data_IF_970305788479
#
_entry.id   IF_970305788479
#
_cell.length_a   1.000
_cell.length_b   1.000
_cell.length_c   1.000
_cell.angle_alpha   90.00
_cell.angle_beta   90.00
_cell.angle_gamma   90.00
#
_symmetry.space_group_name_H-M   'P 1'
#
loop_
_entity.id
_entity.type
_entity.pdbx_description
1 polymer ?
#
# COMPACT_ATOMS: atom_id res chain seq x y z
N UNK A 1 -3.77 -9.22 -16.97
CA UNK A 1 -2.61 -7.90 -16.97
C UNK A 1 -3.43 -6.65 -16.56
N UNK A 2 -3.81 -6.67 -15.25
CA UNK A 2 -3.92 -5.19 -14.28
C UNK A 2 -3.43 -4.31 -14.64
N UNK A 3 -3.79 -3.11 -15.72
CA UNK A 3 -3.52 -2.01 -15.68
C UNK A 3 -4.37 -1.31 -14.53
N UNK A 4 -3.67 -0.80 -13.24
CA UNK A 4 -3.68 0.03 -12.39
C UNK A 4 -3.58 1.38 -13.28
N UNK A 5 -4.10 1.99 -14.47
CA UNK A 5 -4.41 3.09 -14.87
C UNK A 5 -5.85 4.08 -14.94
N UNK A 6 -5.86 5.24 -14.14
CA UNK A 6 -7.14 6.07 -14.05
C UNK A 6 -8.52 5.86 -13.96
N UNK A 7 -8.57 4.56 -13.59
CA UNK A 7 -10.03 4.40 -14.28
C UNK A 7 -10.70 3.50 -12.58
N UNK A 8 -9.36 3.29 -12.17
CA UNK A 8 -9.63 2.76 -10.60
C UNK A 8 -8.89 2.94 -9.62
N UNK A 9 -8.69 4.46 -9.54
CA UNK A 9 -7.80 5.07 -8.95
C UNK A 9 -8.43 5.54 -7.50
N UNK A 10 -9.33 5.39 -7.41
CA UNK A 10 -10.30 5.48 -5.99
C UNK A 10 -10.91 4.30 -5.12
N UNK A 11 -10.90 3.26 -5.88
CA UNK A 11 -11.80 2.01 -5.72
C UNK A 11 -10.75 1.11 -4.52
N UNK A 12 -11.49 0.03 -3.83
CA UNK A 12 -10.44 -0.89 -3.07
C UNK A 12 -11.57 -2.12 -3.21
N UNK A 13 -10.68 -3.05 -3.43
CA UNK A 13 -10.95 -4.45 -3.79
C UNK A 13 -10.56 -4.96 -2.14
N UNK A 14 -12.17 -5.68 -1.68
CA UNK A 14 -12.62 -5.70 -0.40
C UNK A 14 -11.58 -7.63 -0.01
N UNK A 15 -11.67 -8.24 1.25
CA UNK A 15 -11.13 -9.27 0.80
C UNK A 15 -12.06 -10.71 0.24
N UNK A 16 -11.59 -11.53 -0.19
CA UNK A 16 -12.08 -12.69 -0.56
C UNK A 16 -11.89 -13.16 -1.84
N UNK A 17 -13.25 -11.79 -2.58
CA UNK A 17 -13.46 -11.98 -4.04
C UNK A 17 -13.12 -10.12 -4.85
N UNK A 18 -12.62 -10.81 -6.20
CA UNK A 18 -11.82 -9.63 -6.78
C UNK A 18 -12.70 -8.33 -7.23
N UNK A 19 -14.04 -9.07 -7.53
CA UNK A 19 -15.00 -8.23 -7.56
C UNK A 19 -16.03 -7.55 -6.45
N UNK A 20 -15.72 -7.79 -5.57
CA UNK A 20 -15.84 -7.07 -3.98
C UNK A 20 -15.43 -5.38 -4.25
N UNK A 21 -15.85 -4.79 -4.61
CA UNK A 21 -14.90 -3.42 -4.99
C UNK A 21 -15.91 -2.62 -4.50
N UNK A 22 -15.35 -1.22 -3.88
CA UNK A 22 -15.87 -0.24 -3.06
C UNK A 22 -15.18 1.50 -3.30
N UNK A 23 -15.69 1.56 -3.29
CA UNK A 23 -15.20 3.17 -3.24
C UNK A 23 -14.13 3.55 -2.07
N UNK A 24 -12.74 3.72 -2.09
CA UNK A 24 -11.84 4.54 -0.53
C UNK A 24 -12.58 5.14 0.14
N UNK A 25 -13.56 6.25 0.08
CA UNK A 25 -14.74 7.03 0.78
C UNK A 25 -15.39 6.10 1.71
N UNK A 26 -15.85 5.11 1.31
CA UNK A 26 -16.96 4.17 2.08
C UNK A 26 -16.34 3.40 2.67
N UNK A 27 -14.68 3.29 2.98
CA UNK A 27 -14.27 2.53 3.99
C UNK A 27 -13.76 3.35 4.93
N UNK A 28 -14.00 4.35 5.54
CA UNK A 28 -13.59 4.95 6.71
C UNK A 28 -13.62 4.64 8.06
N UNK A 29 -14.69 3.50 8.43
CA UNK A 29 -14.77 2.82 9.43
C UNK A 29 -13.74 1.42 9.64
N UNK A 30 -13.25 0.98 8.79
CA UNK A 30 -12.10 0.37 8.47
C UNK A 30 -10.95 0.24 9.04
N UNK A 31 -10.27 0.46 10.00
CA UNK A 31 -8.85 0.81 10.77
C UNK A 31 -8.11 -0.48 10.13
N UNK A 32 -6.95 -0.14 10.16
CA UNK A 32 -5.59 -0.88 9.10
C UNK A 32 -4.37 -0.63 10.49
N UNK A 33 -3.82 -1.67 10.03
CA UNK A 33 -2.61 -2.20 10.73
C UNK A 33 -1.34 -1.78 9.67
N UNK A 34 -1.59 -2.19 8.54
CA UNK A 34 -0.58 -2.37 7.82
C UNK A 34 -0.78 -1.68 6.26
N UNK A 35 -0.15 -0.88 5.68
CA UNK A 35 0.16 -0.68 4.21
C UNK A 35 1.28 -1.13 3.60
N UNK A 36 1.00 -1.93 2.19
CA UNK A 36 2.05 -2.43 1.86
C UNK A 36 1.96 -1.85 -0.36
N UNK A 37 3.52 -0.96 -0.13
CA UNK A 37 3.10 -0.18 -1.64
C UNK A 37 4.39 -1.23 -2.43
N UNK A 38 4.12 -1.03 -3.14
CA UNK A 38 4.65 -2.04 -4.58
C UNK A 38 5.16 -3.69 -4.57
N UNK A 39 5.50 -4.55 -5.21
CA UNK A 39 6.44 -5.81 -5.03
C UNK A 39 6.80 -5.82 -6.22
N UNK A 40 7.16 -7.04 -6.64
CA UNK A 40 7.37 -7.23 -8.05
C UNK A 40 6.94 -7.06 -9.29
N UNK A 41 5.67 -7.00 -8.56
CA UNK A 41 4.23 -6.44 -9.91
C UNK A 41 3.58 -5.28 -9.95
N UNK A 42 3.40 -4.45 -8.55
CA UNK A 42 3.62 -3.45 -8.56
C UNK A 42 4.52 -1.89 -7.95
N UNK A 43 5.56 -2.28 -8.26
CA UNK A 43 6.07 -1.03 -7.46
C UNK A 43 6.92 -0.34 -8.42
N UNK A 44 6.46 -0.15 -9.74
CA UNK A 44 7.35 0.66 -11.02
C UNK A 44 7.21 2.08 -10.31
N UNK A 45 7.88 2.42 -11.62
CA UNK A 45 8.63 4.18 -10.83
C UNK A 45 7.18 5.07 -10.74
N UNK A 46 6.26 4.64 -12.08
CA UNK A 46 4.91 5.77 -12.10
C UNK A 46 4.05 5.21 -10.47
N UNK A 47 4.00 4.13 -9.78
CA UNK A 47 3.49 3.44 -8.52
C UNK A 47 4.29 4.41 -7.42
N UNK A 48 5.46 4.50 -7.78
CA UNK A 48 6.59 4.70 -6.11
C UNK A 48 6.19 6.45 -6.40
N UNK A 49 5.84 7.25 -7.86
CA UNK A 49 5.62 8.21 -7.73
C UNK A 49 4.27 9.00 -7.33
N UNK A 50 3.48 8.14 -7.40
CA UNK A 50 1.96 8.25 -6.77
C UNK A 50 1.90 8.04 -5.33
N UNK A 51 2.57 7.20 -4.94
CA UNK A 51 3.29 6.96 -3.03
C UNK A 51 3.88 8.32 -2.59
N UNK A 52 5.19 8.66 -3.52
CA UNK A 52 5.39 9.88 -2.59
C UNK A 52 4.46 11.09 -2.68
N UNK A 53 3.98 11.35 -4.04
CA UNK A 53 2.60 12.63 -3.85
C UNK A 53 2.08 12.58 -2.95
N UNK A 54 1.39 11.58 -2.59
CA UNK A 54 0.62 11.40 -1.08
C UNK A 54 1.73 11.72 -0.03
N UNK A 55 2.77 10.20 0.52
CA UNK A 55 3.33 10.71 1.22
C UNK A 55 4.37 12.12 1.84
N UNK A 56 4.70 12.53 0.76
CA UNK A 56 5.81 13.68 0.88
C UNK A 56 5.40 14.78 2.19
N UNK A 57 6.15 15.09 3.01
CA UNK A 57 6.39 15.72 4.21
C UNK A 57 4.89 15.82 5.07
N UNK A 58 4.53 14.25 5.27
CA UNK A 58 3.52 13.72 6.01
C UNK A 58 3.82 12.57 6.93
N UNK A 59 3.18 12.19 7.52
CA UNK A 59 3.57 10.46 8.46
C UNK A 59 2.24 9.56 8.68
N UNK A 60 2.69 8.53 8.45
CA UNK A 60 1.74 7.08 8.92
C UNK A 60 1.00 7.31 9.88
N UNK A 61 -0.03 6.71 10.09
CA UNK A 61 -0.85 6.87 11.55
C UNK A 61 0.02 5.93 12.53
N UNK A 62 0.15 6.36 13.82
CA UNK A 62 0.50 5.97 14.41
C UNK A 62 0.13 4.18 14.88
N UNK A 63 0.92 3.56 14.97
CA UNK A 63 0.46 1.92 14.55
C UNK A 63 0.47 1.63 13.80
N UNK A 64 0.49 2.32 12.68
CA UNK A 64 0.46 1.11 11.33
C UNK A 64 2.03 1.27 10.55
N UNK A 65 1.88 0.23 10.24
CA UNK A 65 3.17 -0.33 9.48
C UNK A 65 3.63 -0.25 8.12
N UNK A 66 4.12 0.80 7.68
CA UNK A 66 4.25 1.49 5.91
C UNK A 66 5.55 0.54 5.52
N UNK A 67 5.29 -0.16 4.72
CA UNK A 67 6.37 -0.80 3.68
C UNK A 67 6.32 -0.71 2.25
N UNK A 68 7.39 -0.16 1.94
CA UNK A 68 7.61 0.50 0.51
C UNK A 68 8.71 -0.51 -0.14
N UNK A 69 7.78 -1.21 -1.62
CA UNK A 69 9.09 -1.99 -1.97
C UNK A 69 8.86 -1.55 -3.49
N UNK A 70 10.15 -1.13 -3.97
CA UNK A 70 10.08 -1.03 -5.43
C UNK A 70 10.21 -2.28 -6.28
N UNK A 71 9.91 -2.27 -7.37
CA UNK A 71 9.56 -3.68 -8.15
C UNK A 71 11.24 -4.04 -8.95
N UNK A 72 12.34 -3.35 -8.99
CA UNK A 72 13.40 -3.61 -9.50
C UNK A 72 14.59 -2.84 -8.88
N UNK A 73 15.50 -3.54 -8.90
CA UNK A 73 17.22 -2.76 -7.88
C UNK A 73 17.26 -1.27 -8.98
N UNK A 74 16.36 -1.40 -10.58
CA UNK A 74 16.60 0.04 -11.31
C UNK A 74 16.12 1.22 -10.54
N UNK A 75 14.58 0.55 -10.56
CA UNK A 75 13.69 1.43 -9.80
C UNK A 75 13.97 2.00 -8.66
N UNK A 76 14.39 1.16 -7.71
CA UNK A 76 14.63 1.63 -6.43
C UNK A 76 16.29 2.43 -6.78
N UNK A 77 16.94 1.97 -7.33
CA UNK A 77 17.99 2.79 -7.46
C UNK A 77 17.55 4.61 -7.73
N UNK A 78 16.72 4.77 -8.84
CA UNK A 78 15.94 5.65 -8.71
C UNK A 78 14.75 6.22 -8.09
N UNK A 79 14.66 5.73 -6.89
CA UNK A 79 13.74 6.48 -5.84
C UNK A 79 14.89 6.97 -4.87
N UNK A 80 16.02 6.38 -5.21
CA UNK A 80 16.77 7.24 -4.51
C UNK A 80 17.14 8.49 -4.73
N UNK A 81 17.86 8.33 -5.90
CA UNK A 81 18.19 9.35 -7.13
C UNK A 81 17.36 11.05 -7.03
N UNK A 82 16.02 10.61 -6.54
CA UNK A 82 15.09 11.44 -6.93
C UNK A 82 14.73 11.81 -5.51
N UNK A 83 15.08 11.45 -4.36
CA UNK A 83 15.27 11.55 -3.21
C UNK A 83 13.91 10.84 -2.36
N UNK A 84 12.88 10.33 -3.38
CA UNK A 84 11.59 9.76 -3.17
C UNK A 84 12.05 8.49 -1.28
N UNK A 85 13.10 7.97 -1.68
CA UNK A 85 13.44 6.87 -0.60
C UNK A 85 13.49 7.63 0.89
N UNK A 86 14.18 8.62 0.98
CA UNK A 86 14.15 9.59 2.20
C UNK A 86 13.27 9.72 2.52
N UNK A 87 12.17 10.76 1.96
CA UNK A 87 10.94 10.52 1.98
C UNK A 87 9.81 9.92 2.53
N UNK A 88 9.99 8.58 2.06
CA UNK A 88 9.34 7.75 2.70
C UNK A 88 9.53 7.31 4.11
N UNK A 89 11.20 7.24 4.16
CA UNK A 89 11.49 7.03 5.49
C UNK A 89 11.43 7.93 6.57
N UNK A 90 11.10 9.62 6.41
CA UNK A 90 10.72 10.47 7.04
C UNK A 90 9.13 10.60 7.18
N UNK A 91 8.56 9.77 5.90
CA UNK A 91 7.40 9.59 6.59
C UNK A 91 6.71 8.28 7.56
N UNK A 92 7.60 7.88 7.70
CA UNK A 92 7.63 6.69 9.12
C UNK A 92 7.45 4.96 8.37
N UNK A 93 7.54 5.08 7.02
CA UNK A 93 8.11 3.58 6.34
C UNK A 93 9.15 3.11 6.32
N UNK A 94 8.69 1.72 6.02
CA UNK A 94 10.04 1.12 5.89
C UNK A 94 10.43 0.43 4.62
N UNK A 95 11.73 0.97 3.72
CA UNK A 95 11.45 0.94 2.43
C UNK A 95 12.60 -0.02 2.29
N UNK A 96 12.16 -1.44 1.15
CA UNK A 96 12.53 -2.80 1.17
C UNK A 96 13.26 -2.93 0.24
N UNK A 97 14.65 -3.58 0.01
CA UNK A 97 15.33 -3.87 -1.30
C UNK A 97 13.71 -4.60 -2.06
N UNK A 98 14.05 -5.03 -3.59
CA UNK A 98 12.98 -5.45 -4.73
C UNK A 98 13.18 -6.95 -4.14
N UNK A 99 11.57 -7.64 -3.52
CA UNK A 99 11.22 -8.39 -3.39
C UNK A 99 9.75 -9.08 -3.39
N UNK A 100 9.32 -10.02 -3.89
CA UNK A 100 7.73 -10.11 -2.69
C UNK A 100 7.07 -9.85 -1.65
N UNK A 101 8.42 -9.25 -0.71
CA UNK A 101 7.82 -8.54 0.39
C UNK A 101 6.56 -9.48 1.05
N UNK A 102 5.68 -9.09 1.62
CA UNK A 102 4.71 -10.02 2.72
C UNK A 102 3.40 -10.84 1.49
N UNK A 103 4.09 -10.49 0.69
CA UNK A 103 2.66 -11.00 -0.85
C UNK A 103 2.63 -12.49 -0.97
N UNK A 104 3.23 -12.87 -0.60
CA UNK A 104 3.41 -14.40 -0.29
C UNK A 104 3.43 -15.35 0.77
N UNK A 105 3.41 -14.27 2.03
CA UNK A 105 3.22 -14.55 3.40
C UNK A 105 4.37 -15.09 4.03
N UNK A 106 5.60 -15.15 3.49
CA UNK A 106 6.63 -15.67 3.42
C UNK A 106 7.63 -14.75 3.96
N UNK A 107 7.90 -13.31 4.26
CA UNK A 107 8.79 -12.22 4.22
C UNK A 107 7.95 -11.18 4.94
N UNK A 108 8.95 -10.27 5.74
CA UNK A 108 8.88 -9.24 6.43
C UNK A 108 7.23 -8.60 6.04
N UNK A 109 6.38 -8.13 7.01
CA UNK A 109 5.01 -7.34 6.97
C UNK A 109 4.21 -8.67 6.62
N UNK A 110 4.55 -9.75 7.71
CA UNK A 110 3.34 -10.82 7.62
C UNK A 110 2.16 -10.39 8.36
N UNK A 111 1.11 -10.44 8.31
CA UNK A 111 0.10 -10.18 9.17
C UNK A 111 -0.54 -11.11 10.16
N UNK A 112 -0.92 -11.07 11.17
CA UNK A 112 -1.35 -11.68 12.30
C UNK A 112 -2.60 -11.64 12.36
N UNK A 113 -3.63 -12.57 13.37
CA UNK A 113 -4.93 -12.67 13.52
C UNK A 113 -5.65 -11.41 13.67
N UNK A 114 -6.48 -10.98 12.86
CA UNK A 114 -7.49 -10.09 12.82
C UNK A 114 -6.57 -8.49 12.04
N UNK A 115 -5.23 -9.04 11.87
CA UNK A 115 -4.72 -7.78 11.34
C UNK A 115 -5.33 -7.34 10.16
N UNK A 116 -5.54 -6.20 9.54
CA UNK A 116 -5.89 -5.60 8.07
C UNK A 116 -4.91 -4.86 7.24
N UNK A 117 -4.59 -5.11 6.38
CA UNK A 117 -3.51 -4.26 5.40
C UNK A 117 -4.18 -3.73 3.98
N UNK A 118 -3.85 -2.36 3.66
CA UNK A 118 -3.99 -2.15 2.31
C UNK A 118 -2.59 -2.21 1.59
N UNK A 119 -2.95 -3.05 0.17
CA UNK A 119 -1.79 -3.17 -0.38
C UNK A 119 -1.86 -3.20 -1.80
N UNK A 120 -1.08 -2.58 -2.44
CA UNK A 120 -0.88 -2.49 -4.00
C UNK A 120 -0.49 -4.20 -4.64
N UNK A 121 -0.33 -5.03 -3.90
CA UNK A 121 -0.16 -6.52 -4.44
C UNK A 121 -1.30 -6.67 -5.42
N UNK A 122 -1.14 -8.05 -6.09
CA UNK A 122 -2.53 -8.36 -6.91
C UNK A 122 -3.12 -9.42 -6.66
N UNK A 123 -3.25 -9.87 -5.25
CA UNK A 123 -4.20 -10.90 -4.82
C UNK A 123 -4.76 -10.91 -3.08
N UNK A 124 -5.50 -10.98 -2.95
CA UNK A 124 -5.97 -11.07 -1.45
C UNK A 124 -7.28 -11.96 -1.16
N UNK A 125 -6.68 -12.87 -1.39
CA UNK A 125 -7.37 -14.38 -0.89
C UNK A 125 -6.64 -14.55 0.59
N UNK A 126 -7.78 -15.48 1.45
CA UNK A 126 -8.00 -15.89 2.36
C UNK A 126 -6.09 -15.82 3.21
N UNK A 127 -5.50 -15.62 3.99
CA UNK A 127 -4.09 -16.03 4.46
C UNK A 127 -3.08 -15.46 3.51
N UNK A 128 -3.62 -15.08 2.26
CA UNK A 128 -2.11 -14.44 1.63
C UNK A 128 -1.35 -14.10 2.01
N UNK A 129 -1.36 -13.07 3.26
CA UNK A 129 -0.12 -12.32 3.50
C UNK A 129 -0.02 -12.45 4.79
N UNK A 130 -0.45 -13.93 5.61
CA UNK A 130 0.08 -14.22 6.95
C UNK A 130 -1.61 -15.49 7.56
N UNK A 131 -1.85 -14.63 8.42
CA UNK A 131 -3.27 -15.19 9.21
C UNK A 131 -4.11 -15.52 8.48
N UNK A 132 -4.60 -16.59 8.26
CA UNK A 132 -6.24 -17.40 7.85
C UNK A 132 -7.37 -15.47 8.07
N UNK A 133 -7.20 -15.40 9.27
CA UNK A 133 -8.30 -14.88 9.61
C UNK A 133 -7.86 -12.89 9.65
N UNK A 134 -6.71 -12.69 8.71
CA UNK A 134 -6.25 -11.74 8.59
C UNK A 134 -6.81 -10.61 7.29
N UNK A 135 -6.83 -9.58 7.11
CA UNK A 135 -7.93 -9.18 5.73
C UNK A 135 -6.68 -8.04 4.72
N UNK A 136 -7.32 -8.55 3.83
CA UNK A 136 -5.75 -7.58 2.54
C UNK A 136 -7.26 -6.92 1.78
N UNK A 137 -6.52 -5.73 1.45
CA UNK A 137 -7.34 -4.79 0.69
C UNK A 137 -6.82 -4.21 -0.51
N UNK A 138 -7.22 -4.52 -1.66
CA UNK A 138 -6.29 -4.00 -2.76
C UNK A 138 -6.62 -2.98 -3.39
N UNK A 139 -5.63 -1.58 -3.31
CA UNK A 139 -5.81 -0.38 -3.86
C UNK A 139 -4.84 -0.05 -4.63
N UNK A 140 -4.94 1.13 -5.16
CA UNK A 140 -3.79 1.77 -5.65
C UNK A 140 -2.83 2.88 -4.40
N UNK A 141 -1.71 2.89 -5.60
CA UNK A 141 -0.68 3.61 -4.50
C UNK A 141 -1.22 4.55 -3.75
N UNK A 142 -1.66 5.56 -4.29
CA UNK A 142 -2.32 6.53 -3.55
C UNK A 142 -3.20 6.51 -2.72
N UNK A 143 -4.24 5.54 -3.24
CA UNK A 143 -5.00 5.10 -1.93
C UNK A 143 -4.79 3.94 -0.82
N UNK A 144 -3.57 3.57 -0.92
CA UNK A 144 -2.67 2.84 0.21
C UNK A 144 -1.70 3.84 1.18
N UNK A 145 -1.34 4.59 0.67
CA UNK A 145 -0.44 6.06 0.75
C UNK A 145 -1.32 6.70 1.61
N UNK A 146 -2.09 7.04 1.02
CA UNK A 146 -3.89 7.93 2.07
C UNK A 146 -4.20 7.30 3.40
N UNK A 147 -4.00 5.89 3.18
CA UNK A 147 -4.84 4.79 4.44
C UNK A 147 -3.70 4.67 5.74
N UNK A 148 -2.30 4.78 4.92
CA UNK A 148 -1.41 5.00 5.87
C UNK A 148 -1.46 6.10 6.69
N UNK A 149 -1.53 7.49 6.05
CA UNK A 149 -1.17 8.12 6.49
C UNK A 149 -2.52 8.81 7.83
N UNK A 150 -4.11 8.04 7.42
CA UNK A 150 -5.16 8.05 8.36
C UNK A 150 -4.83 6.66 9.32
N UNK A 151 -4.54 6.11 8.80
CA UNK A 151 -4.86 4.46 9.57
C UNK A 151 -6.35 3.86 9.73
N UNK A 152 -6.70 4.27 8.54
CA UNK A 152 -8.33 3.53 8.03
C UNK A 152 -8.19 3.61 6.42
N UNK A 153 -9.01 2.87 6.06
CA UNK A 153 -9.10 3.15 4.46
C UNK A 153 -9.58 4.42 4.17
N UNK A 154 -8.62 5.03 2.90
CA UNK A 154 -9.06 6.57 2.56
C UNK A 154 -9.09 7.04 1.70
N UNK A 155 -9.39 7.80 1.07
CA UNK A 155 -9.38 8.64 -0.44
C UNK A 155 -8.60 9.56 -0.44
N UNK A 156 -7.38 9.14 -1.35
CA UNK A 156 -6.18 10.34 -1.58
C UNK A 156 -6.57 12.15 -1.10
N UNK A 157 -7.91 12.63 -1.56
CA UNK A 157 -7.91 13.87 -1.10
C UNK A 157 -8.17 14.36 0.03
N UNK A 158 -8.09 13.03 1.28
CA UNK A 158 -9.01 13.62 2.62
C UNK A 158 -7.30 13.87 3.00
N UNK A 159 -6.12 13.92 2.58
CA UNK A 159 -5.07 14.19 3.16
C UNK A 159 -4.46 15.19 1.96
N UNK A 160 -4.62 15.04 0.96
CA UNK A 160 -3.69 16.43 -0.21
C UNK A 160 -4.41 17.77 0.11
N UNK A 161 -5.92 17.96 0.45
CA UNK A 161 -5.98 19.09 0.58
C UNK A 161 -5.79 19.51 2.64
N UNK A 162 -5.17 19.07 3.60
CA UNK A 162 -4.78 19.92 4.25
C UNK A 162 -3.72 20.64 4.47
#
# INVERSE_FOLDING_TARGET
MWQATHRWGHTVSYPHLPENTHLASEGKDIKIDQVVIGSCTNGRLEDMEAAYNVLKGKHIAKGVRGIIIPATMAVYKECILRGWTTAFIDAGCIVSTPTCGPCLGGYMGILAEGERCVSTTNRNFVGRMGHVDSEVYLASPAVAAASGITGHISHPEEVMNK
#
